data_IF_388904405695
#
_entry.id   IF_388904405695
#
_cell.length_a   1.000
_cell.length_b   1.000
_cell.length_c   1.000
_cell.angle_alpha   90.00
_cell.angle_beta   90.00
_cell.angle_gamma   90.00
#
_symmetry.space_group_name_H-M   'P 1'
#
loop_
_entity.id
_entity.type
_entity.pdbx_description
1 polymer ?
#
# COMPACT_ATOMS: atom_id res chain seq x y z
N UNK A 1 1.05 24.68 28.76
CA UNK A 1 0.89 23.98 27.57
C UNK A 1 -0.49 24.44 27.43
N UNK A 2 -0.66 24.88 26.03
CA UNK A 2 -1.89 26.02 25.33
C UNK A 2 -2.21 25.58 24.25
N UNK A 3 -3.17 24.56 24.44
CA UNK A 3 -3.77 24.06 22.79
C UNK A 3 -4.44 25.18 22.17
N UNK A 4 -4.03 25.28 20.80
CA UNK A 4 -4.84 26.51 19.76
C UNK A 4 -5.74 25.83 19.10
N UNK A 5 -6.84 25.71 19.16
CA UNK A 5 -8.19 24.83 18.59
C UNK A 5 -8.46 25.76 17.67
N UNK A 6 -8.63 25.86 15.90
CA UNK A 6 -9.15 25.91 15.47
C UNK A 6 -10.73 26.57 15.66
N UNK A 7 -11.41 27.78 15.59
CA UNK A 7 -12.40 27.96 15.80
C UNK A 7 -12.63 28.00 14.11
N UNK A 8 -14.21 27.66 13.52
CA UNK A 8 -14.42 27.88 12.17
C UNK A 8 -15.19 29.09 12.25
N UNK A 9 -14.64 30.35 11.02
CA UNK A 9 -15.17 31.38 11.04
C UNK A 9 -14.99 31.82 9.34
N UNK A 10 -16.58 31.08 9.03
CA UNK A 10 -17.11 31.46 7.87
C UNK A 10 -17.13 32.58 7.65
N UNK A 11 -16.53 32.70 6.28
CA UNK A 11 -17.04 33.90 5.41
C UNK A 11 -17.05 33.06 4.05
N UNK A 12 -18.07 33.06 3.50
CA UNK A 12 -18.65 32.18 2.08
C UNK A 12 -18.30 33.64 1.36
N UNK A 13 -17.72 33.57 0.08
CA UNK A 13 -17.69 34.60 -0.96
C UNK A 13 -18.08 33.39 -2.16
N UNK A 14 -19.24 33.89 -3.01
CA UNK A 14 -20.12 33.24 -3.80
C UNK A 14 -19.96 32.46 -4.73
N UNK A 15 -18.02 31.99 -4.83
CA UNK A 15 -17.88 31.26 -6.24
C UNK A 15 -16.53 30.20 -5.75
N UNK A 16 -16.11 30.60 -4.28
CA UNK A 16 -15.02 29.52 -3.61
C UNK A 16 -15.31 28.78 -2.92
N UNK A 17 -15.74 27.11 -3.07
CA UNK A 17 -16.04 26.29 -2.52
C UNK A 17 -14.50 25.78 -1.81
N UNK A 18 -14.58 26.46 -0.51
CA UNK A 18 -13.22 25.48 0.38
C UNK A 18 -13.30 24.25 0.46
N UNK A 19 -12.57 23.76 0.96
CA UNK A 19 -12.44 22.01 0.60
C UNK A 19 -12.88 21.44 2.20
N UNK A 20 -13.51 20.45 1.89
CA UNK A 20 -14.10 19.57 2.53
C UNK A 20 -13.27 18.75 3.65
N UNK A 21 -13.64 18.32 4.99
CA UNK A 21 -12.46 16.89 5.97
C UNK A 21 -12.42 16.07 4.73
N UNK A 22 -13.17 15.78 4.35
CA UNK A 22 -12.66 13.97 3.17
C UNK A 22 -12.03 14.71 2.01
N UNK A 23 -11.73 15.91 1.38
CA UNK A 23 -10.94 16.33 0.63
C UNK A 23 -9.63 16.74 0.95
N UNK A 24 -9.39 17.99 2.26
CA UNK A 24 -8.03 17.68 3.08
C UNK A 24 -7.47 16.29 3.64
N UNK A 25 -8.31 15.56 4.06
CA UNK A 25 -7.90 13.82 3.98
C UNK A 25 -7.22 13.58 3.41
N UNK A 26 -7.95 13.07 2.26
CA UNK A 26 -7.35 12.94 0.66
C UNK A 26 -6.31 13.42 0.08
N UNK A 27 -6.53 14.26 0.07
CA UNK A 27 -4.79 15.25 -0.36
C UNK A 27 -4.02 15.13 0.41
N UNK A 28 -4.38 15.42 2.01
CA UNK A 28 -2.48 15.10 2.96
C UNK A 28 -2.46 13.67 2.75
N UNK A 29 -3.22 12.82 3.03
CA UNK A 29 -2.94 11.64 3.32
C UNK A 29 -2.50 11.35 1.36
N UNK A 30 -2.30 11.41 0.44
CA UNK A 30 -2.13 11.67 -0.95
C UNK A 30 -0.62 12.13 -0.75
N UNK A 31 0.11 13.30 0.09
CA UNK A 31 0.84 13.87 -0.12
C UNK A 31 2.21 13.16 0.86
N UNK A 32 1.42 12.75 1.94
CA UNK A 32 2.49 12.45 3.03
C UNK A 32 2.63 10.44 2.65
N UNK A 33 2.03 9.90 1.67
CA UNK A 33 2.41 8.96 1.18
C UNK A 33 3.06 8.68 0.32
N UNK A 34 2.88 9.62 -1.29
CA UNK A 34 4.15 9.91 -2.51
C UNK A 34 5.02 10.64 -1.50
N UNK A 35 5.67 11.57 -1.04
CA UNK A 35 6.54 11.99 -0.69
C UNK A 35 7.09 10.44 -0.02
N UNK A 36 7.00 10.31 1.15
CA UNK A 36 7.71 9.01 1.66
C UNK A 36 8.00 8.02 0.51
N UNK A 37 6.76 7.83 -0.50
CA UNK A 37 7.34 6.57 -1.15
C UNK A 37 8.69 7.05 -2.30
N UNK A 38 8.34 8.55 -2.52
CA UNK A 38 9.45 9.37 -3.34
C UNK A 38 10.76 8.73 -2.75
N UNK A 39 11.35 8.83 -1.87
CA UNK A 39 12.53 8.36 -1.30
C UNK A 39 12.80 7.29 -1.08
N UNK A 40 11.81 6.67 -0.67
CA UNK A 40 12.26 4.65 -0.83
C UNK A 40 12.24 4.21 -2.06
N UNK A 41 11.95 5.13 -3.29
CA UNK A 41 11.69 4.51 -4.81
C UNK A 41 13.29 5.18 -5.34
N UNK A 42 13.52 6.28 -4.86
CA UNK A 42 14.87 6.60 -5.19
C UNK A 42 16.12 5.57 -4.78
N UNK A 43 16.12 5.56 -3.42
CA UNK A 43 17.09 4.39 -2.88
C UNK A 43 16.96 3.08 -3.34
N UNK A 44 15.94 2.76 -3.72
CA UNK A 44 15.94 1.47 -4.64
C UNK A 44 16.39 1.82 -6.39
N UNK A 45 16.24 2.57 -6.82
CA UNK A 45 16.64 3.07 -8.15
C UNK A 45 17.81 2.84 -8.10
N UNK A 46 18.43 3.45 -6.98
CA UNK A 46 20.33 4.21 -7.31
C UNK A 46 20.47 2.75 -6.66
N UNK A 47 20.14 1.56 -6.12
CA UNK A 47 20.43 0.35 -5.49
C UNK A 47 20.11 -0.88 -6.63
N UNK A 48 18.74 -0.82 -7.39
CA UNK A 48 18.61 -1.35 -8.52
C UNK A 48 20.02 -1.72 -10.25
N UNK A 49 19.54 -3.09 -10.70
CA UNK A 49 20.77 -3.30 -11.43
C UNK A 49 20.01 -3.73 -12.53
N UNK A 50 19.03 -4.59 -12.29
CA UNK A 50 18.25 -5.21 -13.42
C UNK A 50 17.26 -3.97 -13.75
N UNK A 51 17.46 -4.30 -15.28
CA UNK A 51 16.61 -2.71 -16.22
C UNK A 51 15.45 -2.63 -16.36
N UNK A 52 14.80 -3.59 -16.44
CA UNK A 52 13.15 -3.27 -16.28
C UNK A 52 13.01 -3.21 -15.42
N UNK A 53 13.47 -3.85 -14.05
CA UNK A 53 13.05 -3.59 -12.64
C UNK A 53 13.23 -1.67 -12.96
N UNK A 54 14.58 -1.48 -13.09
CA UNK A 54 15.04 0.02 -12.77
C UNK A 54 13.45 0.52 -13.70
N UNK A 55 12.76 0.03 -15.01
CA UNK A 55 12.24 1.10 -15.51
C UNK A 55 10.65 1.18 -15.35
N UNK A 56 10.10 0.59 -14.12
CA UNK A 56 9.06 0.02 -13.45
C UNK A 56 9.71 0.98 -12.06
N UNK A 57 10.42 1.00 -11.27
CA UNK A 57 10.78 2.12 -10.43
C UNK A 57 11.00 3.52 -10.83
N UNK A 58 11.44 3.75 -12.10
CA UNK A 58 11.04 5.30 -12.61
C UNK A 58 9.79 5.78 -12.93
N UNK A 59 9.16 4.89 -13.63
CA UNK A 59 7.60 5.24 -13.91
C UNK A 59 7.27 5.62 -12.09
N UNK A 60 7.23 4.50 -11.31
CA UNK A 60 6.65 5.19 -9.99
C UNK A 60 7.28 6.58 -9.18
N UNK A 61 8.37 6.79 -9.35
CA UNK A 61 8.74 8.03 -9.24
C UNK A 61 8.19 9.18 -10.08
N UNK A 62 8.25 9.12 -11.38
CA UNK A 62 7.32 9.85 -12.28
C UNK A 62 5.84 10.33 -11.74
N UNK A 63 5.15 9.14 -11.36
CA UNK A 63 4.10 9.16 -10.64
C UNK A 63 3.74 10.03 -9.37
N UNK A 64 4.91 9.82 -8.38
CA UNK A 64 4.40 10.39 -7.00
C UNK A 64 5.47 11.68 -6.97
N UNK A 65 6.34 12.21 -8.38
CA UNK A 65 6.50 13.24 -8.51
C UNK A 65 5.50 14.41 -8.56
N UNK A 66 4.63 13.46 -9.83
CA UNK A 66 3.29 14.25 -10.60
C UNK A 66 2.25 14.46 -9.20
N UNK A 67 1.92 13.44 -8.78
CA UNK A 67 1.37 13.57 -7.46
C UNK A 67 1.17 14.59 -6.48
N UNK A 68 2.73 14.70 -6.08
CA UNK A 68 3.00 15.87 -5.32
C UNK A 68 2.87 17.34 -5.38
N UNK A 69 3.08 17.50 -6.78
CA UNK A 69 2.60 18.43 -7.85
C UNK A 69 1.75 18.81 -7.79
N UNK A 70 0.90 18.47 -8.27
CA UNK A 70 -0.93 18.65 -8.26
C UNK A 70 -1.19 18.85 -6.92
N UNK A 71 -1.06 17.92 -5.70
CA UNK A 71 -1.61 18.20 -4.64
C UNK A 71 -1.53 19.86 -4.23
N UNK A 72 0.08 20.39 -4.21
CA UNK A 72 0.89 21.88 -4.07
C UNK A 72 0.20 22.84 -4.78
N UNK A 73 -0.48 22.49 -5.81
CA UNK A 73 -1.00 23.05 -6.81
C UNK A 73 -2.80 23.74 -6.01
N UNK A 74 -3.46 22.43 -5.46
CA UNK A 74 -4.34 22.78 -4.75
C UNK A 74 -4.49 23.52 -3.68
N UNK A 75 -3.16 23.08 -2.51
CA UNK A 75 -2.81 24.16 -1.75
C UNK A 75 -2.51 25.20 -1.38
N UNK A 76 -1.81 25.72 -2.67
CA UNK A 76 -1.80 27.20 -3.10
C UNK A 76 -3.04 28.09 -3.72
N UNK A 77 -3.43 26.89 -4.16
CA UNK A 77 -5.21 27.71 -4.51
C UNK A 77 -6.26 28.16 -3.57
N UNK A 78 -5.80 27.22 -2.45
CA UNK A 78 -6.43 27.72 -1.31
C UNK A 78 -5.84 28.46 0.03
N UNK A 79 -4.48 28.90 -0.51
CA UNK A 79 -3.79 29.81 0.52
C UNK A 79 -3.63 28.64 1.92
N UNK A 80 -3.56 27.85 1.45
CA UNK A 80 -3.38 26.46 2.80
C UNK A 80 -1.50 26.01 2.80
N UNK A 81 -1.51 26.03 4.07
CA UNK A 81 -0.01 25.26 4.03
C UNK A 81 0.87 24.07 3.51
N UNK A 82 1.24 24.22 2.47
CA UNK A 82 1.68 22.44 2.10
C UNK A 82 2.13 21.46 3.49
N UNK A 83 1.73 20.94 3.16
CA UNK A 83 2.21 19.57 4.61
C UNK A 83 3.56 19.57 4.42
N UNK A 84 4.40 19.52 5.64
CA UNK A 84 5.81 18.88 5.57
C UNK A 84 5.42 17.24 5.42
N UNK A 85 5.68 17.25 4.22
CA UNK A 85 6.51 15.48 3.48
C UNK A 85 7.55 15.15 4.13
N UNK A 86 7.86 14.23 3.40
CA UNK A 86 9.26 13.33 4.04
C UNK A 86 10.48 14.02 2.42
N UNK A 87 11.42 14.18 2.44
CA UNK A 87 12.96 14.98 1.77
C UNK A 87 13.66 14.15 1.62
N UNK A 88 14.66 13.95 0.38
CA UNK A 88 15.76 13.96 0.07
C UNK A 88 16.86 14.18 0.94
N UNK A 89 16.55 15.45 1.34
CA UNK A 89 18.14 16.04 2.16
C UNK A 89 17.64 15.58 3.82
N UNK A 90 16.61 14.54 4.37
CA UNK A 90 16.26 14.63 5.37
C UNK A 90 16.10 13.03 5.90
N UNK A 91 15.73 12.57 4.93
CA UNK A 91 14.91 10.73 4.98
C UNK A 91 15.77 9.92 3.68
N UNK A 92 16.24 10.49 3.09
CA UNK A 92 17.24 10.00 2.04
C UNK A 92 18.69 9.50 2.50
N UNK A 93 19.36 8.34 2.39
CA UNK A 93 20.47 7.97 2.35
C UNK A 93 21.17 7.08 1.25
N UNK A 94 21.10 7.76 0.28
CA UNK A 94 21.74 6.92 -0.59
C UNK A 94 23.65 6.14 -0.43
N UNK A 95 24.03 6.59 0.29
CA UNK A 95 25.30 5.73 0.86
C UNK A 95 24.86 4.74 1.72
N UNK A 96 23.44 4.46 2.25
CA UNK A 96 23.43 3.16 2.71
C UNK A 96 24.20 1.65 2.08
N UNK A 97 24.40 0.79 2.21
CA UNK A 97 24.18 -0.40 1.31
C UNK A 97 23.36 -1.15 1.15
N UNK A 98 23.45 -1.75 0.10
CA UNK A 98 21.96 -2.58 -0.38
C UNK A 98 21.46 -3.10 0.68
N UNK A 99 20.59 -2.82 0.81
CA UNK A 99 19.63 -3.62 1.72
C UNK A 99 18.80 -4.75 1.46
N UNK A 100 18.33 -4.43 -0.04
CA UNK A 100 17.46 -5.09 -0.41
C UNK A 100 17.60 -6.02 -1.90
N UNK A 101 16.88 -6.91 -2.20
CA UNK A 101 17.18 -7.23 -3.75
C UNK A 101 16.12 -6.27 -4.53
N UNK A 102 16.49 -6.75 -6.12
CA UNK A 102 15.99 -6.35 -7.31
C UNK A 102 14.64 -6.67 -7.10
N UNK A 103 14.35 -8.04 -6.79
CA UNK A 103 13.26 -8.79 -6.77
C UNK A 103 12.51 -8.09 -5.34
N UNK A 104 13.28 -7.57 -4.67
CA UNK A 104 12.13 -7.06 -3.45
C UNK A 104 11.63 -5.54 -4.15
N UNK A 105 12.84 -5.08 -4.73
CA UNK A 105 12.32 -3.52 -4.95
C UNK A 105 10.94 -3.87 -5.93
N UNK A 106 10.94 -5.00 -6.85
CA UNK A 106 9.70 -5.00 -7.72
C UNK A 106 8.27 -5.45 -6.87
N UNK A 107 8.65 -6.52 -5.73
CA UNK A 107 7.48 -6.60 -4.97
C UNK A 107 7.17 -5.87 -4.38
N UNK A 108 7.57 -4.62 -3.64
CA UNK A 108 7.57 -3.42 -2.90
C UNK A 108 6.71 -2.48 -4.10
N UNK A 109 7.07 -1.70 -5.34
CA UNK A 109 6.14 -1.45 -6.20
C UNK A 109 4.82 -1.72 -6.58
N UNK A 110 4.90 -3.53 -6.98
CA UNK A 110 3.77 -3.75 -7.13
C UNK A 110 2.83 -3.68 -6.25
N UNK A 111 3.01 -4.00 -4.73
CA UNK A 111 2.05 -3.95 -3.38
C UNK A 111 1.93 -2.40 -3.09
N UNK A 112 2.86 -1.56 -3.74
CA UNK A 112 2.03 -0.07 -3.06
C UNK A 112 1.74 0.33 -4.38
N UNK A 113 1.40 -0.26 -5.46
CA UNK A 113 0.68 0.23 -6.34
C UNK A 113 -0.63 -0.43 -6.00
N UNK A 114 -1.06 -2.01 -5.58
CA UNK A 114 -2.10 -2.47 -4.88
C UNK A 114 -2.73 -1.74 -3.97
N UNK A 115 -2.09 -1.47 -2.99
CA UNK A 115 -2.35 -0.50 -1.90
C UNK A 115 -2.98 1.34 -2.38
N UNK A 116 -2.51 2.02 -3.00
CA UNK A 116 -2.63 2.99 -3.84
C UNK A 116 -3.89 3.15 -4.58
N UNK A 117 -3.81 1.77 -5.44
CA UNK A 117 -5.73 1.62 -5.84
C UNK A 117 -6.60 2.17 -5.23
N UNK A 118 -6.76 1.19 -4.15
CA UNK A 118 -7.23 0.77 -2.92
C UNK A 118 -7.72 2.34 -1.49
N UNK A 119 -6.78 3.09 -1.64
CA UNK A 119 -6.47 3.93 -1.07
C UNK A 119 -7.21 5.57 -1.94
N UNK A 120 -6.48 5.30 -3.24
CA UNK A 120 -6.96 6.18 -4.34
C UNK A 120 -8.41 6.18 -4.39
N UNK A 121 -9.11 4.96 -4.27
CA UNK A 121 -10.19 4.48 -4.51
C UNK A 121 -11.71 4.89 -3.50
N UNK A 122 -10.92 4.97 -2.66
CA UNK A 122 -11.97 4.92 -1.04
C UNK A 122 -11.78 6.68 -1.33
N UNK A 123 -10.63 7.78 -1.68
CA UNK A 123 -10.90 9.01 -1.87
C UNK A 123 -11.61 9.10 -2.63
N UNK A 124 -11.63 8.46 -3.64
CA UNK A 124 -12.67 9.58 -5.19
C UNK A 124 -13.95 8.91 -4.77
N UNK A 125 -14.32 8.44 -3.94
CA UNK A 125 -15.79 7.77 -3.61
C UNK A 125 -16.23 8.92 -2.19
N UNK A 126 -15.23 9.65 -2.01
CA UNK A 126 -15.68 10.59 -0.98
C UNK A 126 -15.34 11.88 -0.86
N UNK A 127 -14.88 12.43 -1.95
CA UNK A 127 -14.61 13.52 -2.76
C UNK A 127 -15.55 14.00 -3.23
N UNK A 128 -16.28 15.34 -3.58
CA UNK A 128 -17.20 15.70 -4.64
C UNK A 128 -16.82 16.90 -5.15
N UNK A 129 -15.88 17.94 -4.92
CA UNK A 129 -14.79 19.01 -6.05
C UNK A 129 -14.56 18.49 -6.57
N UNK A 130 -14.40 18.88 -8.07
CA UNK A 130 -13.88 18.63 -9.20
C UNK A 130 -12.30 18.63 -9.63
N UNK A 131 -11.84 19.27 -8.98
CA UNK A 131 -10.29 19.53 -9.31
C UNK A 131 -9.79 18.63 -8.18
N UNK A 132 -10.37 18.47 -7.14
CA UNK A 132 -9.97 17.16 -6.32
C UNK A 132 -10.20 15.83 -6.74
N UNK A 133 -11.48 15.25 -7.23
CA UNK A 133 -11.47 14.45 -8.14
C UNK A 133 -10.78 14.05 -9.60
N UNK A 134 -10.59 15.00 -10.14
CA UNK A 134 -9.76 15.00 -11.39
C UNK A 134 -8.54 14.52 -10.86
N UNK A 135 -7.84 15.21 -9.58
CA UNK A 135 -5.93 14.49 -9.17
C UNK A 135 -6.24 13.14 -8.91
N UNK A 136 -7.68 12.59 -8.06
CA UNK A 136 -7.62 11.43 -7.39
C UNK A 136 -8.00 10.23 -8.54
N UNK A 137 -8.60 10.84 -9.54
CA UNK A 137 -9.29 10.08 -10.83
C UNK A 137 -7.58 9.54 -11.62
N UNK A 138 -6.87 10.45 -12.20
CA UNK A 138 -5.40 10.75 -12.44
C UNK A 138 -4.73 10.13 -11.63
N UNK A 139 -4.49 9.55 -10.08
CA UNK A 139 -4.16 9.07 -9.19
C UNK A 139 -4.48 7.17 -9.53
N UNK A 140 -5.47 7.10 -9.66
CA UNK A 140 -6.24 5.79 -9.83
C UNK A 140 -5.43 5.30 -10.96
N UNK A 141 -5.35 6.12 -12.38
CA UNK A 141 -5.41 5.57 -13.88
C UNK A 141 -3.81 5.20 -13.72
N UNK A 142 -3.13 6.33 -13.22
CA UNK A 142 -1.30 6.10 -13.01
C UNK A 142 -0.93 4.88 -12.76
N UNK A 143 -1.75 4.42 -11.06
CA UNK A 143 -1.15 3.44 -10.33
C UNK A 143 -1.84 2.20 -10.72
N UNK A 144 -2.80 2.29 -11.40
CA UNK A 144 -3.55 1.13 -12.68
C UNK A 144 -2.18 0.66 -13.55
N UNK A 145 -2.24 1.53 -14.06
CA UNK A 145 -0.49 1.41 -15.43
C UNK A 145 0.17 1.12 -14.42
N UNK A 146 0.57 1.81 -13.39
CA UNK A 146 2.03 0.96 -12.68
C UNK A 146 1.78 -0.27 -12.07
N UNK A 147 0.58 -0.62 -11.76
CA UNK A 147 0.18 -2.25 -11.12
C UNK A 147 0.32 -3.05 -12.51
N UNK A 148 -0.04 -2.85 -13.24
CA UNK A 148 -0.06 -3.77 -14.90
C UNK A 148 1.47 -3.63 -15.34
N UNK A 149 1.87 -2.87 -15.49
CA UNK A 149 3.68 -2.78 -15.59
C UNK A 149 4.45 -3.88 -14.51
N UNK A 150 4.29 -3.37 -13.42
CA UNK A 150 4.89 -4.39 -12.31
C UNK A 150 4.45 -6.07 -12.48
N UNK A 151 3.02 -5.76 -12.26
CA UNK A 151 2.89 -7.33 -12.68
C UNK A 151 2.97 -8.47 -14.11
N UNK A 152 3.55 -7.75 -14.94
CA UNK A 152 4.05 -8.21 -15.91
C UNK A 152 5.05 -8.38 -16.04
N UNK A 153 6.41 -7.92 -15.72
CA UNK A 153 7.83 -7.84 -14.74
C UNK A 153 7.76 -9.11 -14.07
N UNK A 154 7.16 -9.14 -12.87
CA UNK A 154 6.72 -10.70 -12.11
C UNK A 154 6.53 -11.48 -12.56
N UNK A 155 5.96 -11.33 -13.69
CA UNK A 155 5.20 -12.68 -14.26
C UNK A 155 6.02 -13.27 -15.29
N UNK A 156 7.07 -12.06 -16.10
CA UNK A 156 7.86 -12.62 -17.41
C UNK A 156 8.76 -12.82 -16.26
N UNK A 157 9.75 -12.89 -15.34
CA UNK A 157 10.62 -13.37 -14.37
C UNK A 157 10.66 -14.18 -13.51
N UNK A 158 9.35 -14.94 -13.66
CA UNK A 158 8.36 -15.85 -12.95
C UNK A 158 8.59 -15.70 -11.21
N UNK A 159 8.54 -14.56 -10.70
CA UNK A 159 8.12 -13.76 -9.27
C UNK A 159 7.17 -13.78 -8.73
N UNK A 160 6.08 -13.58 -9.67
CA UNK A 160 4.73 -13.46 -9.28
C UNK A 160 4.16 -14.80 -8.12
N UNK A 161 4.01 -14.59 -7.10
CA UNK A 161 3.33 -15.70 -6.26
C UNK A 161 2.20 -15.97 -6.70
N UNK A 162 1.43 -17.23 -6.94
CA UNK A 162 0.09 -17.11 -7.48
C UNK A 162 -0.85 -17.61 -6.08
N UNK A 163 -2.11 -17.10 -5.48
CA UNK A 163 -2.98 -17.70 -4.57
C UNK A 163 -3.17 -19.16 -5.31
N UNK A 164 -3.41 -20.04 -4.18
CA UNK A 164 -3.56 -21.60 -4.81
C UNK A 164 -5.52 -21.45 -5.37
N UNK A 165 -5.33 -22.32 -6.28
CA UNK A 165 -6.58 -22.37 -6.90
C UNK A 165 -7.26 -23.42 -6.20
N UNK A 166 -8.60 -22.97 -6.41
CA UNK A 166 -9.55 -24.16 -5.60
C UNK A 166 -10.21 -24.98 -7.23
N UNK A 167 -11.15 -26.41 -6.82
CA UNK A 167 -11.73 -26.79 -8.02
C UNK A 167 -12.60 -25.82 -8.51
N UNK A 168 -13.01 -25.86 -9.75
CA UNK A 168 -14.27 -25.30 -10.08
C UNK A 168 -15.75 -25.79 -9.55
N UNK A 169 -16.51 -24.77 -9.02
CA UNK A 169 -17.88 -25.64 -8.69
C UNK A 169 -18.61 -25.63 -9.92
N UNK A 170 -19.21 -27.15 -9.61
CA UNK A 170 -20.23 -27.57 -10.66
C UNK A 170 -21.86 -27.40 -10.36
N UNK A 171 -21.50 -27.02 -9.57
CA UNK A 171 -23.23 -26.01 -8.84
C UNK A 171 -23.20 -25.35 -7.74
N UNK A 172 -24.55 -24.14 -7.71
CA UNK A 172 -24.20 -23.18 -6.92
C UNK A 172 -24.89 -24.14 -5.30
N UNK A 173 -23.84 -23.81 -4.11
CA UNK A 173 -24.10 -24.49 -3.04
C UNK A 173 -24.46 -23.02 -1.83
N UNK A 174 -25.66 -23.44 -1.14
CA UNK A 174 -26.10 -22.52 0.42
C UNK A 174 -25.61 -22.67 1.02
N UNK A 175 -25.28 -21.87 2.22
CA UNK A 175 -24.67 -21.63 3.75
C UNK A 175 -25.73 -22.52 4.70
N UNK A 176 -26.35 -23.43 5.15
CA UNK A 176 -27.45 -23.92 5.79
C UNK A 176 -27.23 -23.86 7.13
N UNK A 177 -25.83 -23.40 7.35
CA UNK A 177 -25.73 -23.43 9.07
C UNK A 177 -25.52 -22.15 9.62
N UNK A 178 -26.10 -21.74 10.57
CA UNK A 178 -25.66 -20.41 11.22
C UNK A 178 -24.00 -20.52 11.93
N UNK A 179 -24.02 -21.49 12.48
CA UNK A 179 -22.46 -21.80 12.62
C UNK A 179 -21.13 -21.58 11.81
N UNK A 180 -21.69 -21.60 10.25
CA UNK A 180 -20.40 -21.04 9.35
C UNK A 180 -19.33 -20.08 9.24
N UNK A 181 -20.21 -18.96 9.55
CA UNK A 181 -19.26 -17.88 10.34
C UNK A 181 -18.70 -18.16 11.65
N UNK A 182 -19.07 -18.99 12.38
CA UNK A 182 -18.15 -19.26 13.41
C UNK A 182 -17.02 -20.43 13.29
N UNK A 183 -16.97 -20.48 12.08
CA UNK A 183 -15.53 -20.94 11.70
C UNK A 183 -13.94 -20.28 12.07
N UNK A 184 -14.39 -19.37 12.72
CA UNK A 184 -12.79 -19.01 13.45
C UNK A 184 -12.10 -19.62 15.22
N UNK A 185 -13.44 -20.15 15.30
CA UNK A 185 -13.44 -20.89 17.00
C UNK A 185 -14.32 -21.90 16.51
N UNK A 186 -14.75 -22.64 15.30
CA UNK A 186 -15.74 -23.86 15.87
C UNK A 186 -15.80 -24.82 14.11
N UNK A 187 -16.54 -25.17 13.65
CA UNK A 187 -16.38 -26.08 12.71
C UNK A 187 -15.24 -26.20 11.61
N UNK A 188 -14.15 -27.01 11.37
CA UNK A 188 -13.01 -27.30 10.60
C UNK A 188 -13.67 -27.05 8.99
N UNK A 189 -14.00 -26.43 8.16
CA UNK A 189 -14.68 -26.45 7.18
C UNK A 189 -13.42 -25.93 5.76
N UNK A 190 -13.20 -26.19 4.91
CA UNK A 190 -12.80 -25.50 3.74
C UNK A 190 -13.19 -24.43 3.99
N UNK A 191 -11.89 -23.10 3.28
CA UNK A 191 -11.82 -21.67 3.11
C UNK A 191 -12.11 -22.18 1.79
N UNK A 192 -13.38 -20.75 1.58
CA UNK A 192 -13.92 -20.27 0.17
C UNK A 192 -13.26 -19.23 -0.18
N UNK A 193 -12.95 -19.23 -1.81
CA UNK A 193 -12.37 -17.91 -2.59
C UNK A 193 -12.25 -16.95 -1.83
N UNK A 194 -13.20 -16.23 -1.26
CA UNK A 194 -12.64 -14.60 -0.36
C UNK A 194 -11.93 -14.91 0.24
N UNK A 195 -12.31 -15.86 1.51
CA UNK A 195 -11.19 -15.96 2.47
C UNK A 195 -9.72 -15.90 2.00
N UNK A 196 -9.29 -17.39 0.74
CA UNK A 196 -8.34 -17.86 0.24
C UNK A 196 -7.91 -16.54 -0.28
N UNK A 197 -8.27 -15.92 -1.30
CA UNK A 197 -7.86 -14.16 -1.67
C UNK A 197 -7.58 -13.39 -0.62
N UNK A 198 -8.15 -13.07 0.34
CA UNK A 198 -7.84 -12.09 1.38
C UNK A 198 -6.52 -12.71 2.35
N UNK A 199 -6.61 -13.85 2.81
CA UNK A 199 -5.53 -14.85 3.35
C UNK A 199 -4.19 -14.42 2.37
N UNK A 200 -4.35 -14.94 1.21
CA UNK A 200 -3.19 -14.43 0.13
C UNK A 200 -2.68 -13.19 -0.15
N UNK A 201 -3.68 -12.36 0.18
CA UNK A 201 -3.21 -10.95 0.01
C UNK A 201 -2.52 -10.17 1.39
N UNK A 202 -3.15 -10.64 2.65
CA UNK A 202 -2.27 -10.15 3.79
C UNK A 202 -1.07 -10.60 4.21
N UNK A 203 -0.91 -11.93 3.41
CA UNK A 203 0.41 -12.87 3.66
C UNK A 203 1.14 -12.18 3.05
N UNK A 204 1.17 -11.41 1.49
CA UNK A 204 2.20 -10.95 0.96
C UNK A 204 2.50 -9.34 1.51
N UNK A 205 1.46 -9.06 1.99
CA UNK A 205 1.63 -7.62 2.57
C UNK A 205 2.50 -7.27 3.54
N UNK A 206 1.86 -8.55 4.52
CA UNK A 206 2.98 -8.63 5.73
C UNK A 206 4.46 -8.77 5.50
N UNK A 207 4.51 -9.62 4.51
CA UNK A 207 5.71 -10.00 4.11
C UNK A 207 6.70 -9.27 3.37
N UNK A 208 6.42 -7.96 2.56
CA UNK A 208 7.31 -6.90 1.98
C UNK A 208 7.15 -5.81 3.13
N UNK A 209 6.01 -5.96 4.19
CA UNK A 209 6.21 -5.00 5.12
C UNK A 209 7.48 -5.24 6.20
N UNK A 210 7.26 -7.14 6.43
CA UNK A 210 8.40 -7.15 7.77
C UNK A 210 9.68 -7.16 6.85
N UNK A 211 9.77 -7.31 5.82
CA UNK A 211 11.62 -6.80 4.92
C UNK A 211 11.61 -5.85 5.03
N UNK A 212 10.87 -4.46 4.66
CA UNK A 212 11.04 -3.16 4.90
C UNK A 212 11.85 -2.76 6.28
N UNK A 213 10.63 -3.19 7.12
CA UNK A 213 11.27 -2.69 8.46
C UNK A 213 12.28 -3.65 9.26
N UNK A 214 12.54 -4.72 8.57
CA UNK A 214 14.30 -5.15 8.88
C UNK A 214 15.56 -4.62 8.11
N UNK A 215 14.93 -4.05 7.17
CA UNK A 215 16.01 -3.36 6.45
C UNK A 215 16.27 -1.90 7.15
N UNK A 216 15.31 -1.20 7.24
CA UNK A 216 15.37 0.49 8.01
C UNK A 216 15.92 -0.08 9.19
N UNK A 217 15.75 -1.42 9.91
CA UNK A 217 16.50 -1.72 11.26
C UNK A 217 17.33 -2.13 11.60
N UNK A 218 18.27 -1.77 10.38
CA UNK A 218 20.12 -2.26 9.86
C UNK A 218 20.77 -1.38 9.66
N UNK A 219 19.68 0.09 9.65
CA UNK A 219 20.56 1.47 9.21
C UNK A 219 20.18 2.71 10.12
N UNK A 220 19.12 2.33 10.78
CA UNK A 220 18.88 3.18 11.82
C UNK A 220 19.50 3.59 12.97
N UNK A 221 19.72 5.22 13.22
CA UNK A 221 21.23 5.26 13.91
C UNK A 221 20.32 5.43 15.37
N UNK A 222 19.53 5.20 15.60
CA UNK A 222 18.66 5.47 17.35
C UNK A 222 18.28 3.76 17.76
N UNK A 223 19.29 3.20 18.95
CA UNK A 223 18.50 1.82 19.33
C UNK A 223 17.26 1.72 19.49
N UNK A 224 16.37 2.84 20.07
CA UNK A 224 14.85 3.10 19.58
C UNK A 224 14.63 2.19 18.67
N UNK A 225 14.83 3.52 17.71
CA UNK A 225 14.35 3.04 16.27
C UNK A 225 14.45 1.69 15.76
N UNK A 226 15.49 1.23 15.83
CA UNK A 226 16.13 -0.67 16.00
C UNK A 226 14.95 -1.09 16.21
N UNK A 227 14.93 -1.12 17.39
CA UNK A 227 14.10 -2.24 18.46
C UNK A 227 12.81 -2.07 17.74
N UNK A 228 12.20 -0.47 17.44
CA UNK A 228 10.74 -0.68 17.19
C UNK A 228 10.81 -1.32 15.83
N UNK A 229 11.71 -1.27 14.96
CA UNK A 229 11.23 -1.70 13.53
C UNK A 229 11.59 -2.99 13.78
N UNK A 230 12.50 -3.53 14.07
CA UNK A 230 12.40 -5.22 14.73
C UNK A 230 11.27 -5.60 15.44
N UNK A 231 10.56 -5.04 16.30
CA UNK A 231 8.75 -5.37 16.55
C UNK A 231 8.37 -5.57 15.61
N UNK A 232 8.13 -4.13 15.05
CA UNK A 232 7.52 -4.54 14.12
C UNK A 232 7.29 -5.51 12.38
N UNK A 233 8.48 -6.03 12.27
CA UNK A 233 8.70 -7.35 11.72
C UNK A 233 8.45 -8.57 12.02
N UNK A 234 8.45 -7.98 13.74
CA UNK A 234 7.88 -10.01 14.48
C UNK A 234 6.34 -9.59 14.59
N UNK A 235 5.89 -8.57 14.74
CA UNK A 235 4.29 -8.76 14.58
C UNK A 235 4.09 -9.10 13.14
N UNK A 236 4.58 -8.44 11.88
CA UNK A 236 3.86 -9.63 10.53
C UNK A 236 4.20 -10.21 10.56
N UNK A 237 5.81 -10.77 11.05
CA UNK A 237 6.33 -12.50 11.20
C UNK A 237 5.00 -13.62 11.91
N UNK A 238 4.22 -13.17 13.08
CA UNK A 238 3.65 -14.04 13.81
C UNK A 238 2.19 -13.89 12.53
N UNK A 239 1.86 -12.85 12.26
CA UNK A 239 0.56 -12.77 11.49
C UNK A 239 0.56 -13.57 10.22
N UNK A 240 1.96 -13.52 10.04
CA UNK A 240 2.32 -14.48 8.23
C UNK A 240 1.95 -16.01 8.98
N UNK A 241 2.82 -15.93 9.87
CA UNK A 241 2.51 -17.89 10.15
C UNK A 241 0.97 -18.16 10.97
N UNK A 242 -0.25 -17.36 11.41
CA UNK A 242 -0.76 -17.69 11.95
C UNK A 242 -1.89 -18.08 10.28
N UNK A 243 -1.38 -17.05 9.72
CA UNK A 243 -2.31 -17.11 8.28
C UNK A 243 -2.27 -18.40 7.47
N UNK A 244 -1.08 -18.61 7.59
CA UNK A 244 0.08 -20.00 7.08
C UNK A 244 -0.24 -20.81 7.53
N UNK A 245 -0.55 -21.19 8.70
CA UNK A 245 -1.24 -22.29 9.50
C UNK A 245 -2.63 -22.35 9.27
N UNK A 246 -3.30 -21.66 9.31
CA UNK A 246 -4.53 -21.49 9.18
C UNK A 246 -4.66 -22.05 7.55
N UNK A 247 -4.23 -21.31 6.51
CA UNK A 247 -4.19 -21.75 5.20
C UNK A 247 -4.02 -23.35 5.11
N UNK A 248 -2.70 -23.78 5.20
CA UNK A 248 -2.43 -25.42 5.25
C UNK A 248 -3.44 -26.21 5.99
N UNK A 249 -3.85 -26.09 7.21
CA UNK A 249 -4.88 -26.79 7.68
C UNK A 249 -6.46 -26.49 7.05
N UNK A 250 -6.33 -25.85 6.17
CA UNK A 250 -7.96 -25.52 5.46
C UNK A 250 -8.43 -26.00 3.75
N UNK A 251 -7.33 -25.45 3.52
CA UNK A 251 -6.84 -26.23 1.78
C UNK A 251 -6.36 -27.45 1.52
N UNK A 252 -5.74 -28.32 2.97
CA UNK A 252 -5.76 -29.48 1.89
C UNK A 252 -6.80 -30.71 3.36
N UNK A 253 -7.77 -30.22 3.50
CA UNK A 253 -8.38 -31.21 4.42
C UNK A 253 -9.18 -32.47 3.19
N UNK A 254 -8.73 -32.73 1.97
CA UNK A 254 -8.60 -33.79 1.33
C UNK A 254 -7.72 -34.74 0.79
N UNK A 255 -7.48 -36.37 1.05
CA UNK A 255 -6.57 -37.03 0.16
C UNK A 255 -7.02 -37.08 -0.88
N UNK A 256 -6.10 -36.60 -1.85
CA UNK A 256 -6.29 -37.60 -3.54
C UNK A 256 -6.55 -38.99 -3.30
N UNK A 257 -7.31 -39.42 -4.18
CA UNK A 257 -7.72 -40.98 -4.22
C UNK A 257 -6.49 -41.55 -4.98
#
# INVERSE_FOLDING_TARGET
MRIKIWRVMGMETEDHIRLTSPELTALWTAYMNNSMSYCVLKYFKEKTHDTEISDVLELAIEITETMLQDIKTIYKKENHAIPVGFSESEDLNLNAPALYSDEFHLRYVHNMARHGMNSYGSSFASCARSDVKNIISNAIDLTRNLYNKSLNVLLEKGLYNKAASIPIPTKPEFIEKQGYLAGWFGENRAMNAIEIMHFYNNMERNSVGKALLLGFGQTAGQQKVRNYMVRGANIADKVIEFMRQFYLKRIFPIPLP
#
